data_IF_736586178639
#
_entry.id   IF_736586178639
#
_cell.length_a   1.000
_cell.length_b   1.000
_cell.length_c   1.000
_cell.angle_alpha   90.00
_cell.angle_beta   90.00
_cell.angle_gamma   90.00
#
_symmetry.space_group_name_H-M   'P 1'
#
loop_
_entity.id
_entity.type
_entity.pdbx_description
1 polymer ?
2 non-polymer ?
3 water ?
#
# COMPACT_ATOMS: atom_id res chain seq x y z
N UNK A 26 10.48 8.59 -8.20
CA UNK A 26 9.36 9.25 -7.49
C UNK A 26 8.71 8.23 -6.57
N UNK A 27 9.42 7.78 -5.56
CA UNK A 27 8.82 6.82 -4.65
C UNK A 27 9.05 7.14 -3.19
N UNK A 28 8.09 6.75 -2.35
CA UNK A 28 8.31 6.59 -0.91
C UNK A 28 8.62 5.12 -0.65
N UNK A 29 9.72 4.84 0.06
CA UNK A 29 10.09 3.53 0.41
C UNK A 29 9.64 3.32 1.83
N UNK A 30 8.67 2.40 1.97
CA UNK A 30 7.95 2.13 3.19
C UNK A 30 8.34 0.80 3.79
N UNK A 31 8.97 0.85 4.96
CA UNK A 31 9.42 -0.35 5.63
C UNK A 31 8.39 -0.77 6.64
N UNK A 32 7.75 -1.91 6.37
CA UNK A 32 6.73 -2.55 7.18
C UNK A 32 5.50 -1.65 7.34
N UNK A 33 4.61 -2.08 8.23
CA UNK A 33 3.28 -1.43 8.36
C UNK A 33 3.05 -0.85 9.73
N UNK A 34 2.26 0.21 9.79
CA UNK A 34 1.92 0.81 11.07
C UNK A 34 1.09 -0.16 11.92
N UNK A 35 0.26 -1.00 11.31
CA UNK A 35 -0.53 -1.98 12.06
C UNK A 35 0.31 -3.05 12.77
N UNK A 36 1.44 -3.41 12.18
CA UNK A 36 2.40 -4.32 12.80
C UNK A 36 3.04 -3.66 14.01
N UNK A 37 3.38 -2.37 13.90
CA UNK A 37 3.94 -1.66 15.02
C UNK A 37 2.90 -1.55 16.15
N UNK A 38 1.64 -1.30 15.81
CA UNK A 38 0.56 -1.28 16.85
C UNK A 38 0.47 -2.56 17.64
N UNK A 39 0.67 -3.68 16.94
CA UNK A 39 0.63 -5.02 17.53
C UNK A 39 1.86 -5.38 18.32
N UNK A 40 2.79 -4.45 18.50
CA UNK A 40 3.97 -4.74 19.31
C UNK A 40 5.08 -5.49 18.56
N UNK A 41 5.11 -5.41 17.23
CA UNK A 41 6.20 -5.98 16.44
C UNK A 41 7.29 -4.92 16.37
N UNK A 42 8.13 -4.88 17.40
CA UNK A 42 9.11 -3.80 17.51
C UNK A 42 10.51 -4.20 17.04
N UNK A 43 10.69 -5.47 16.66
CA UNK A 43 11.98 -5.89 16.13
C UNK A 43 11.84 -6.16 14.65
N UNK A 44 12.45 -5.32 13.85
CA UNK A 44 12.49 -5.50 12.43
C UNK A 44 13.82 -6.12 11.97
N UNK A 45 13.87 -6.31 10.65
CA UNK A 45 15.07 -6.77 10.00
C UNK A 45 15.65 -5.81 9.00
N UNK A 46 15.14 -4.59 8.95
CA UNK A 46 15.64 -3.63 7.97
C UNK A 46 16.92 -2.96 8.47
N UNK A 47 17.99 -3.16 7.71
CA UNK A 47 19.30 -2.59 8.05
C UNK A 47 19.38 -1.14 7.64
N UNK A 48 19.50 -0.25 8.62
CA UNK A 48 19.57 1.19 8.31
C UNK A 48 20.87 1.61 7.59
N UNK A 49 21.85 0.72 7.57
CA UNK A 49 23.01 0.86 6.69
C UNK A 49 22.59 0.94 5.22
N UNK A 50 21.40 0.44 4.90
CA UNK A 50 20.87 0.47 3.54
C UNK A 50 20.20 1.78 3.15
N UNK A 51 20.08 2.73 4.08
CA UNK A 51 19.32 3.93 3.82
C UNK A 51 19.68 4.58 2.47
N UNK A 52 20.98 4.72 2.14
CA UNK A 52 21.29 5.49 0.92
C UNK A 52 20.80 4.84 -0.40
N UNK A 53 20.45 3.57 -0.37
CA UNK A 53 19.83 2.93 -1.54
C UNK A 53 18.40 3.47 -1.77
N UNK A 54 17.76 3.97 -0.70
CA UNK A 54 16.31 4.25 -0.69
C UNK A 54 15.93 5.71 -0.46
N UNK A 55 16.85 6.50 0.08
CA UNK A 55 16.52 7.91 0.23
C UNK A 55 17.60 8.71 0.90
N UNK A 56 17.38 10.01 0.94
CA UNK A 56 18.23 10.90 1.72
C UNK A 56 17.43 11.65 2.78
N UNK A 57 16.21 11.19 3.03
CA UNK A 57 15.21 11.86 3.83
C UNK A 57 14.28 10.82 4.40
N UNK A 58 13.91 10.93 5.67
CA UNK A 58 12.96 9.95 6.24
C UNK A 58 12.74 10.06 7.73
N UNK A 59 11.80 9.24 8.19
CA UNK A 59 11.39 9.17 9.58
C UNK A 59 11.02 7.75 9.93
N UNK A 60 10.94 7.49 11.23
CA UNK A 60 10.50 6.20 11.71
C UNK A 60 10.96 5.93 13.09
N UNK A 61 11.14 4.65 13.39
CA UNK A 61 11.69 4.30 14.70
C UNK A 61 12.75 3.20 14.54
N UNK A 62 13.23 2.68 15.66
CA UNK A 62 14.33 1.74 15.65
C UNK A 62 13.82 0.48 16.34
N UNK A 63 14.57 -0.61 16.20
CA UNK A 63 14.27 -1.82 16.92
C UNK A 63 14.14 -1.57 18.40
N UNK A 64 13.15 -2.25 19.00
CA UNK A 64 12.76 -2.11 20.41
C UNK A 64 12.14 -0.76 20.74
N UNK A 65 11.77 0.04 19.73
CA UNK A 65 11.30 1.42 19.93
C UNK A 65 12.35 2.24 20.63
N UNK A 66 13.61 1.92 20.36
CA UNK A 66 14.70 2.63 21.03
C UNK A 66 14.98 3.93 20.30
N UNK A 67 14.11 4.92 20.50
CA UNK A 67 14.29 6.24 19.89
C UNK A 67 13.53 6.48 18.61
N UNK A 68 13.53 7.76 18.21
CA UNK A 68 12.87 8.24 17.00
C UNK A 68 13.90 8.44 15.91
N UNK A 69 13.60 7.97 14.69
CA UNK A 69 14.44 8.19 13.52
C UNK A 69 14.05 9.47 12.77
N UNK A 70 15.03 10.29 12.41
CA UNK A 70 14.81 11.46 11.56
C UNK A 70 16.02 11.67 10.70
N UNK A 71 15.79 12.06 9.44
CA UNK A 71 16.90 12.49 8.61
C UNK A 71 16.52 13.24 7.37
N UNK A 72 17.50 13.92 6.84
CA UNK A 72 17.36 14.78 5.68
C UNK A 72 18.76 15.20 5.25
N UNK A 73 18.89 15.58 3.97
CA UNK A 73 20.21 15.85 3.39
C UNK A 73 21.21 14.70 3.62
N UNK A 74 20.69 13.48 3.68
CA UNK A 74 21.49 12.27 3.82
C UNK A 74 22.04 11.99 5.20
N UNK A 75 21.65 12.80 6.20
CA UNK A 75 22.20 12.67 7.57
C UNK A 75 21.04 12.25 8.45
N UNK A 76 21.16 11.08 9.10
CA UNK A 76 20.10 10.51 9.96
C UNK A 76 20.55 10.43 11.43
N UNK A 77 19.57 10.58 12.32
CA UNK A 77 19.75 10.57 13.73
C UNK A 77 18.75 9.68 14.46
N UNK A 78 19.20 9.14 15.59
CA UNK A 78 18.36 8.48 16.59
C UNK A 78 18.17 9.47 17.74
N UNK A 79 16.93 9.93 17.95
CA UNK A 79 16.62 10.81 19.10
C UNK A 79 15.99 10.02 20.24
N UNK A 80 16.68 10.04 21.40
CA UNK A 80 16.21 9.33 22.59
C UNK A 80 15.69 10.31 23.63
N UNK A 81 14.92 9.80 24.57
CA UNK A 81 14.26 10.61 25.60
C UNK A 81 15.23 11.24 26.59
N UNK A 82 16.48 10.81 26.56
CA UNK A 82 17.51 11.48 27.37
C UNK A 82 18.06 12.80 26.76
N UNK A 83 17.44 13.28 25.68
CA UNK A 83 17.83 14.54 25.08
C UNK A 83 19.12 14.47 24.26
N UNK A 84 19.45 13.29 23.78
CA UNK A 84 20.56 13.11 22.86
C UNK A 84 20.10 12.66 21.48
N UNK A 85 20.90 13.06 20.50
CA UNK A 85 20.81 12.60 19.15
C UNK A 85 22.11 11.83 18.85
N UNK A 86 21.97 10.59 18.42
CA UNK A 86 23.10 9.74 18.07
C UNK A 86 23.01 9.54 16.57
N UNK A 87 24.13 9.56 15.85
CA UNK A 87 24.08 9.25 14.42
C UNK A 87 23.59 7.84 14.18
N UNK A 88 22.92 7.60 13.07
CA UNK A 88 22.59 6.22 12.67
C UNK A 88 23.87 5.50 12.23
N UNK A 89 24.07 4.31 12.76
CA UNK A 89 25.34 3.60 12.59
C UNK A 89 25.05 2.23 12.02
N UNK A 90 26.05 1.70 11.30
CA UNK A 90 25.86 0.40 10.68
C UNK A 90 25.54 -0.59 11.80
N UNK A 91 24.60 -1.48 11.52
CA UNK A 91 24.12 -2.42 12.52
C UNK A 91 22.75 -2.01 13.06
N UNK A 92 22.38 -0.75 12.93
CA UNK A 92 21.08 -0.31 13.43
C UNK A 92 19.97 -0.95 12.57
N UNK A 93 18.84 -1.28 13.21
CA UNK A 93 17.74 -1.95 12.56
C UNK A 93 16.45 -1.22 12.89
N UNK A 94 15.47 -1.35 12.02
CA UNK A 94 14.18 -0.74 12.23
C UNK A 94 13.00 -1.67 11.86
N UNK A 95 11.95 -1.59 12.69
CA UNK A 95 10.68 -2.23 12.39
C UNK A 95 9.69 -1.37 11.59
N UNK A 96 9.96 -0.08 11.41
CA UNK A 96 9.02 0.79 10.76
C UNK A 96 9.69 2.09 10.42
N UNK A 97 9.72 2.44 9.15
CA UNK A 97 10.30 3.70 8.74
C UNK A 97 9.93 3.96 7.29
N UNK A 98 10.17 5.19 6.83
CA UNK A 98 9.76 5.61 5.49
C UNK A 98 10.85 6.54 4.95
N UNK A 99 11.24 6.36 3.69
CA UNK A 99 12.29 7.16 3.08
C UNK A 99 11.93 7.68 1.72
N UNK A 100 12.63 8.72 1.32
CA UNK A 100 12.56 9.17 -0.06
C UNK A 100 13.81 9.96 -0.44
N UNK A 101 14.00 10.19 -1.73
CA UNK A 101 14.94 11.19 -2.22
C UNK A 101 14.15 12.48 -2.40
N UNK A 102 14.39 13.44 -1.51
CA UNK A 102 13.59 14.65 -1.45
C UNK A 102 14.03 15.61 -2.54
N UNK A 103 13.05 16.03 -3.35
CA UNK A 103 13.26 17.08 -4.36
C UNK A 103 12.22 18.20 -4.06
N UNK A 104 12.64 19.47 -4.03
CA UNK A 104 11.65 20.50 -3.66
C UNK A 104 10.80 20.94 -4.82
N UNK A 105 9.67 20.28 -5.02
CA UNK A 105 8.77 20.61 -6.11
C UNK A 105 7.90 21.88 -5.86
N UNK A 106 7.56 22.15 -4.60
CA UNK A 106 6.85 23.36 -4.19
C UNK A 106 7.58 23.97 -3.02
N UNK A 107 7.61 25.29 -2.98
CA UNK A 107 8.17 26.05 -1.87
C UNK A 107 7.19 27.11 -1.43
N UNK A 108 7.10 27.35 -0.12
CA UNK A 108 6.21 28.38 0.43
C UNK A 108 6.84 28.96 1.67
N UNK A 109 6.85 30.29 1.79
CA UNK A 109 7.36 30.95 2.98
C UNK A 109 6.22 31.29 3.94
N UNK A 110 6.49 31.12 5.23
CA UNK A 110 5.50 31.45 6.25
C UNK A 110 6.21 32.41 7.20
N UNK A 111 5.72 33.66 7.28
CA UNK A 111 6.46 34.74 7.97
C UNK A 111 5.61 35.32 9.11
N UNK A 112 4.53 34.61 9.47
CA UNK A 112 3.63 35.01 10.55
C UNK A 112 3.11 33.79 11.28
N UNK A 113 2.80 33.95 12.56
CA UNK A 113 2.33 32.87 13.41
C UNK A 113 1.28 32.05 12.72
N UNK A 114 1.42 30.74 12.77
CA UNK A 114 0.48 29.81 12.16
C UNK A 114 0.45 28.55 12.98
N UNK A 115 -0.74 28.18 13.44
CA UNK A 115 -0.91 26.96 14.21
C UNK A 115 -0.87 25.70 13.31
N UNK A 116 -0.80 24.53 13.93
CA UNK A 116 -0.82 23.27 13.21
C UNK A 116 -2.09 23.17 12.38
N UNK A 117 -3.23 23.50 12.96
CA UNK A 117 -4.51 23.40 12.22
C UNK A 117 -4.47 24.29 11.00
N UNK A 118 -4.00 25.53 11.18
CA UNK A 118 -3.99 26.51 10.10
C UNK A 118 -3.01 26.06 9.01
N UNK A 119 -1.90 25.48 9.43
CA UNK A 119 -0.88 24.99 8.51
C UNK A 119 -1.39 23.84 7.62
N UNK A 120 -2.02 22.85 8.20
CA UNK A 120 -2.57 21.72 7.44
C UNK A 120 -3.58 22.26 6.45
N UNK A 121 -4.43 23.16 6.90
CA UNK A 121 -5.41 23.78 5.98
C UNK A 121 -4.71 24.48 4.82
N UNK A 122 -3.68 25.27 5.11
CA UNK A 122 -2.99 26.01 4.08
C UNK A 122 -2.27 25.04 3.10
N UNK A 123 -1.55 24.08 3.63
CA UNK A 123 -0.84 23.13 2.76
C UNK A 123 -1.83 22.31 1.94
N UNK A 124 -2.88 21.79 2.58
CA UNK A 124 -3.90 21.03 1.84
C UNK A 124 -4.44 21.84 0.67
N UNK A 125 -4.61 23.14 0.86
CA UNK A 125 -5.12 24.00 -0.22
C UNK A 125 -4.19 24.15 -1.43
N UNK A 126 -2.90 23.89 -1.26
CA UNK A 126 -1.96 24.08 -2.36
C UNK A 126 -1.50 22.77 -2.99
N UNK A 127 -1.83 21.63 -2.38
CA UNK A 127 -1.46 20.34 -2.97
C UNK A 127 -2.22 20.10 -4.28
N UNK A 128 -1.54 19.49 -5.28
CA UNK A 128 -2.22 19.17 -6.53
C UNK A 128 -3.33 18.14 -6.36
N UNK A 129 -3.22 17.30 -5.34
CA UNK A 129 -4.22 16.27 -5.07
C UNK A 129 -4.03 15.71 -3.67
N UNK A 130 -5.14 15.43 -3.02
CA UNK A 130 -5.17 14.69 -1.75
C UNK A 130 -4.91 13.20 -1.94
N UNK A 131 -4.83 12.71 -3.18
CA UNK A 131 -4.69 11.28 -3.43
C UNK A 131 -3.26 10.82 -3.70
N UNK A 132 -2.29 11.72 -3.54
CA UNK A 132 -0.91 11.38 -3.80
C UNK A 132 -0.15 11.34 -2.48
N UNK A 133 1.07 10.89 -2.54
CA UNK A 133 1.99 10.91 -1.39
C UNK A 133 2.88 12.15 -1.50
N UNK A 134 3.22 12.75 -0.37
CA UNK A 134 4.19 13.89 -0.36
C UNK A 134 5.16 13.75 0.76
N UNK A 135 6.36 14.23 0.54
CA UNK A 135 7.32 14.47 1.60
C UNK A 135 7.27 15.95 1.87
N UNK A 136 7.39 16.34 3.13
CA UNK A 136 7.35 17.75 3.53
C UNK A 136 8.51 18.10 4.46
N UNK A 137 9.05 19.32 4.28
CA UNK A 137 10.10 19.82 5.13
C UNK A 137 9.77 21.22 5.53
N UNK A 138 9.95 21.52 6.83
CA UNK A 138 9.72 22.88 7.32
C UNK A 138 10.99 23.29 8.05
N UNK A 139 11.65 24.35 7.58
CA UNK A 139 12.87 24.82 8.26
C UNK A 139 12.65 26.18 8.84
N UNK A 140 13.09 26.43 10.05
CA UNK A 140 13.02 27.80 10.54
C UNK A 140 12.71 27.88 11.99
N UNK A 141 12.01 28.95 12.38
CA UNK A 141 11.70 29.26 13.75
C UNK A 141 10.25 28.93 14.10
N UNK A 142 10.07 28.16 15.20
CA UNK A 142 8.77 27.73 15.67
C UNK A 142 8.49 28.36 16.98
N UNK A 143 7.30 28.93 17.13
CA UNK A 143 6.92 29.48 18.42
C UNK A 143 6.94 28.34 19.46
N UNK A 144 6.39 27.19 19.06
CA UNK A 144 6.26 26.00 19.92
C UNK A 144 6.40 24.77 19.04
N UNK A 145 7.06 23.76 19.55
CA UNK A 145 6.92 22.38 19.01
C UNK A 145 6.75 21.46 20.22
N UNK A 146 5.82 20.50 20.12
CA UNK A 146 5.64 19.48 21.14
C UNK A 146 5.96 18.14 20.51
N UNK A 147 6.87 17.41 21.12
CA UNK A 147 7.24 16.09 20.60
C UNK A 147 7.10 15.01 21.67
N UNK A 148 7.08 13.77 21.20
CA UNK A 148 7.25 12.65 22.09
C UNK A 148 8.46 11.87 21.55
N UNK A 149 9.10 11.06 22.40
CA UNK A 149 10.14 10.14 21.92
C UNK A 149 9.80 8.78 22.51
N UNK A 150 9.55 7.79 21.66
CA UNK A 150 9.35 6.42 22.13
C UNK A 150 10.65 5.92 22.77
N UNK A 151 10.50 4.99 23.73
CA UNK A 151 11.63 4.52 24.53
C UNK A 151 11.77 3.02 24.41
N UNK A 152 13.00 2.56 24.59
CA UNK A 152 13.34 1.14 24.53
C UNK A 152 12.37 0.29 25.36
N UNK A 153 11.83 -0.73 24.71
CA UNK A 153 10.89 -1.67 25.29
C UNK A 153 11.60 -2.99 25.54
N UNK A 154 11.16 -3.73 26.55
CA UNK A 154 11.69 -5.07 26.85
C UNK A 154 10.60 -6.12 26.57
N UNK A 155 11.03 -7.28 26.09
CA UNK A 155 10.13 -8.38 25.83
C UNK A 155 9.61 -8.91 27.18
N UNK A 156 8.36 -9.41 27.21
CA UNK A 156 7.40 -9.50 26.12
C UNK A 156 6.75 -8.16 25.80
N UNK A 157 6.73 -7.81 24.53
CA UNK A 157 6.29 -6.49 24.08
C UNK A 157 4.80 -6.31 24.26
N UNK A 158 4.41 -5.10 24.62
CA UNK A 158 2.99 -4.72 24.74
C UNK A 158 2.55 -3.93 23.52
N UNK A 159 1.23 -3.91 23.22
CA UNK A 159 0.71 -3.08 22.14
C UNK A 159 1.14 -1.64 22.30
N UNK A 160 1.33 -0.98 21.16
CA UNK A 160 1.85 0.39 21.16
C UNK A 160 0.94 1.37 21.88
N UNK A 161 -0.39 1.16 21.84
CA UNK A 161 -1.30 2.04 22.63
C UNK A 161 -0.92 1.97 24.13
N UNK A 162 -0.51 0.79 24.62
CA UNK A 162 -0.01 0.64 25.99
C UNK A 162 1.38 1.25 26.11
N UNK A 163 2.27 0.93 25.17
CA UNK A 163 3.66 1.42 25.19
C UNK A 163 3.73 2.96 25.31
N UNK A 164 2.90 3.68 24.56
CA UNK A 164 2.99 5.17 24.56
C UNK A 164 2.30 5.83 25.75
N UNK A 165 1.61 5.07 26.59
CA UNK A 165 0.84 5.70 27.68
C UNK A 165 1.72 6.61 28.56
N UNK A 166 2.97 6.22 28.77
CA UNK A 166 3.89 6.95 29.62
C UNK A 166 5.03 7.57 28.79
N UNK A 167 4.79 7.76 27.48
CA UNK A 167 5.81 8.34 26.61
C UNK A 167 6.21 9.73 27.14
N UNK A 168 7.52 10.02 27.09
CA UNK A 168 7.93 11.37 27.45
C UNK A 168 7.45 12.38 26.40
N UNK A 169 6.93 13.50 26.90
CA UNK A 169 6.47 14.61 26.05
C UNK A 169 7.27 15.89 26.33
N UNK A 170 7.83 16.48 25.28
CA UNK A 170 8.71 17.65 25.38
C UNK A 170 8.10 18.85 24.71
N UNK A 171 8.17 20.00 25.37
CA UNK A 171 7.68 21.23 24.82
C UNK A 171 8.86 22.15 24.59
N UNK A 172 9.06 22.58 23.34
CA UNK A 172 10.14 23.50 22.95
C UNK A 172 9.47 24.84 22.64
N UNK A 173 10.08 25.94 23.09
CA UNK A 173 9.59 27.29 22.80
C UNK A 173 10.66 28.08 22.05
N UNK A 174 10.21 28.86 21.05
CA UNK A 174 11.07 29.75 20.28
C UNK A 174 12.27 28.97 19.78
N UNK A 175 11.99 27.84 19.16
CA UNK A 175 13.02 26.91 18.79
C UNK A 175 13.23 26.93 17.30
N UNK A 176 14.49 26.83 16.88
CA UNK A 176 14.84 26.75 15.48
C UNK A 176 15.18 25.32 15.14
N UNK A 177 14.74 24.87 13.98
CA UNK A 177 15.14 23.55 13.53
C UNK A 177 14.39 23.15 12.28
N UNK A 178 14.23 21.84 12.14
CA UNK A 178 13.65 21.24 10.96
C UNK A 178 12.60 20.20 11.34
N UNK A 179 11.44 20.29 10.71
CA UNK A 179 10.42 19.27 10.77
C UNK A 179 10.44 18.61 9.43
N UNK A 180 10.45 17.29 9.40
CA UNK A 180 10.33 16.51 8.17
C UNK A 180 9.32 15.41 8.35
N UNK A 181 8.64 15.07 7.26
CA UNK A 181 7.79 13.91 7.29
C UNK A 181 7.07 13.69 6.00
N UNK A 182 5.96 12.99 6.13
CA UNK A 182 5.20 12.54 4.98
C UNK A 182 3.74 12.83 5.13
N UNK A 183 3.07 13.08 3.99
CA UNK A 183 1.62 13.26 3.92
C UNK A 183 1.11 12.03 3.16
N UNK A 184 0.25 11.25 3.80
CA UNK A 184 -0.21 9.94 3.33
C UNK A 184 -1.71 9.98 3.08
N UNK A 185 -2.12 9.56 1.89
CA UNK A 185 -3.56 9.50 1.61
C UNK A 185 -4.31 8.43 2.46
N UNK A 186 -5.59 8.66 2.68
CA UNK A 186 -6.35 7.78 3.56
C UNK A 186 -6.40 6.31 3.14
N UNK A 187 -6.33 6.01 1.83
CA UNK A 187 -6.30 4.60 1.37
C UNK A 187 -5.10 3.77 1.86
N UNK A 188 -4.07 4.47 2.35
CA UNK A 188 -2.85 3.82 2.83
C UNK A 188 -2.79 3.76 4.36
N UNK A 189 -3.86 4.19 5.07
CA UNK A 189 -3.82 4.23 6.53
C UNK A 189 -3.69 2.81 7.05
N UNK A 190 -2.84 2.60 8.04
CA UNK A 190 -2.58 1.23 8.47
C UNK A 190 -1.32 0.65 7.85
N UNK A 191 -1.03 0.90 6.56
CA UNK A 191 0.34 0.72 6.06
C UNK A 191 1.24 1.84 6.63
N UNK A 192 0.86 3.08 6.32
CA UNK A 192 1.53 4.25 6.90
C UNK A 192 0.51 4.99 7.75
N UNK A 193 0.89 6.14 8.26
CA UNK A 193 -0.01 6.96 9.07
C UNK A 193 -0.72 7.94 8.16
N UNK A 194 -2.03 7.84 7.99
CA UNK A 194 -2.69 8.74 7.07
C UNK A 194 -2.68 10.17 7.64
N UNK A 195 -2.62 11.14 6.73
CA UNK A 195 -2.44 12.53 7.09
C UNK A 195 -1.00 12.89 7.22
N UNK A 196 -0.74 13.78 8.16
CA UNK A 196 0.55 14.36 8.37
C UNK A 196 1.29 13.57 9.43
N UNK A 197 2.47 13.06 9.10
CA UNK A 197 3.30 12.37 10.06
C UNK A 197 4.65 13.06 10.04
N UNK A 198 4.99 13.78 11.13
CA UNK A 198 6.13 14.68 11.16
C UNK A 198 7.01 14.42 12.37
N UNK A 199 8.33 14.47 12.15
CA UNK A 199 9.35 14.42 13.19
C UNK A 199 10.13 15.74 13.16
N UNK A 200 10.74 16.08 14.29
CA UNK A 200 11.47 17.33 14.45
C UNK A 200 12.85 17.08 15.03
N UNK A 201 13.82 17.86 14.57
CA UNK A 201 15.12 17.96 15.25
C UNK A 201 15.55 19.44 15.30
N UNK A 202 16.08 19.82 16.44
CA UNK A 202 16.47 21.23 16.63
C UNK A 202 17.72 21.61 15.85
N UNK A 203 17.99 22.92 15.72
CA UNK A 203 19.14 23.42 14.93
C UNK A 203 20.44 22.84 15.48
N UNK A 204 20.49 22.66 16.78
CA UNK A 204 21.68 22.06 17.43
C UNK A 204 21.86 20.57 17.22
N UNK A 205 20.83 19.91 16.69
CA UNK A 205 20.87 18.48 16.36
C UNK A 205 21.05 17.61 17.61
N UNK A 206 20.33 17.97 18.68
CA UNK A 206 20.34 17.25 19.96
C UNK A 206 19.01 16.69 20.39
N UNK A 207 17.92 17.40 20.06
CA UNK A 207 16.62 17.18 20.69
C UNK A 207 15.52 17.20 19.67
N UNK A 208 14.39 16.56 19.99
CA UNK A 208 13.22 16.63 19.13
C UNK A 208 12.35 15.39 19.34
N UNK A 209 11.92 14.80 18.24
CA UNK A 209 11.16 13.56 18.30
C UNK A 209 9.99 13.59 17.35
N UNK A 210 8.98 12.79 17.64
CA UNK A 210 7.79 12.68 16.82
C UNK A 210 6.86 13.85 17.22
N UNK A 211 6.42 14.62 16.24
CA UNK A 211 5.66 15.84 16.47
C UNK A 211 4.19 15.60 16.75
N UNK A 212 3.71 16.19 17.83
CA UNK A 212 2.25 16.25 18.14
C UNK A 212 1.59 17.57 17.84
N UNK A 213 2.36 18.64 18.03
CA UNK A 213 1.82 19.97 17.81
C UNK A 213 2.96 20.93 17.53
N UNK A 214 2.61 22.07 16.94
CA UNK A 214 3.60 23.06 16.56
C UNK A 214 2.92 24.34 16.14
N UNK A 215 3.64 25.44 16.29
CA UNK A 215 3.19 26.75 15.83
C UNK A 215 4.38 27.34 15.11
N UNK A 216 4.19 27.70 13.85
CA UNK A 216 5.28 28.25 13.01
C UNK A 216 5.38 29.73 13.26
N UNK A 217 6.58 30.27 13.08
CA UNK A 217 6.77 31.73 13.15
C UNK A 217 7.44 32.29 11.92
N UNK A 218 8.54 31.70 11.47
CA UNK A 218 9.33 32.22 10.33
C UNK A 218 10.05 31.05 9.70
N UNK A 219 9.43 30.48 8.68
CA UNK A 219 9.72 29.15 8.15
C UNK A 219 9.67 29.12 6.66
N UNK A 220 10.44 28.21 6.05
CA UNK A 220 10.33 27.85 4.65
C UNK A 220 9.83 26.43 4.57
N UNK A 221 8.78 26.22 3.79
CA UNK A 221 8.18 24.90 3.64
C UNK A 221 8.52 24.44 2.22
N UNK A 222 9.02 23.22 2.12
CA UNK A 222 9.24 22.56 0.84
C UNK A 222 8.50 21.25 0.81
N UNK A 223 7.93 20.95 -0.36
CA UNK A 223 7.10 19.77 -0.58
C UNK A 223 7.60 19.04 -1.81
N UNK A 224 7.63 17.71 -1.69
CA UNK A 224 8.09 16.84 -2.76
C UNK A 224 6.98 15.80 -3.06
N UNK A 225 6.45 15.79 -4.28
CA UNK A 225 5.31 14.95 -4.65
C UNK A 225 5.82 13.60 -5.06
N UNK A 226 5.18 12.51 -4.61
CA UNK A 226 5.64 11.14 -4.89
C UNK A 226 4.53 10.32 -5.49
N UNK A 227 4.82 9.61 -6.59
CA UNK A 227 3.77 8.93 -7.37
C UNK A 227 3.80 7.41 -7.11
N UNK A 228 4.73 6.94 -6.30
CA UNK A 228 4.84 5.52 -5.99
C UNK A 228 5.07 5.32 -4.52
N UNK A 229 4.51 4.26 -3.96
CA UNK A 229 4.81 3.83 -2.63
C UNK A 229 5.20 2.36 -2.67
N UNK A 230 6.43 2.05 -2.25
CA UNK A 230 7.00 0.70 -2.34
C UNK A 230 7.04 0.16 -0.92
N UNK A 231 6.17 -0.81 -0.61
CA UNK A 231 6.08 -1.41 0.72
C UNK A 231 6.96 -2.64 0.80
N UNK A 232 7.83 -2.66 1.79
CA UNK A 232 8.80 -3.73 2.01
C UNK A 232 8.41 -4.42 3.30
N UNK A 233 8.06 -5.71 3.22
CA UNK A 233 7.63 -6.48 4.37
C UNK A 233 8.83 -7.16 5.01
N UNK A 234 8.81 -7.29 6.35
CA UNK A 234 9.91 -7.98 7.05
C UNK A 234 9.88 -9.47 6.92
N UNK A 235 11.07 -10.08 6.81
CA UNK A 235 11.17 -11.54 6.74
C UNK A 235 11.47 -12.04 8.15
N UNK A 236 10.58 -11.77 9.09
CA UNK A 236 10.79 -12.18 10.48
C UNK A 236 9.62 -13.03 10.91
N UNK A 237 9.88 -13.97 11.81
CA UNK A 237 8.79 -14.74 12.40
C UNK A 237 7.83 -13.82 13.14
N UNK A 238 8.33 -12.74 13.78
CA UNK A 238 7.43 -11.87 14.54
C UNK A 238 6.41 -11.23 13.61
N UNK A 239 6.85 -10.76 12.45
CA UNK A 239 5.88 -10.22 11.46
C UNK A 239 4.95 -11.29 10.90
N UNK A 240 5.52 -12.40 10.46
CA UNK A 240 4.72 -13.45 9.85
C UNK A 240 3.60 -13.90 10.79
N UNK A 241 3.93 -14.03 12.08
CA UNK A 241 3.02 -14.58 13.08
C UNK A 241 2.13 -13.55 13.77
N UNK A 242 2.37 -12.28 13.52
CA UNK A 242 1.57 -11.23 14.12
C UNK A 242 0.11 -11.33 13.71
N UNK A 243 -0.78 -11.10 14.67
CA UNK A 243 -2.19 -10.99 14.39
C UNK A 243 -2.52 -9.52 14.18
N UNK A 244 -2.65 -9.14 12.90
CA UNK A 244 -2.87 -7.77 12.46
C UNK A 244 -4.35 -7.41 12.20
N UNK A 245 -5.26 -8.24 12.65
CA UNK A 245 -6.67 -7.92 12.50
C UNK A 245 -6.97 -6.97 13.66
N UNK A 246 -7.17 -5.71 13.35
CA UNK A 246 -7.47 -4.71 14.36
C UNK A 246 -8.55 -3.84 13.76
N UNK A 247 -9.83 -4.14 14.04
CA UNK A 247 -10.88 -3.33 13.44
C UNK A 247 -10.81 -1.84 13.82
N UNK A 248 -10.20 -1.56 14.97
CA UNK A 248 -10.06 -0.19 15.50
C UNK A 248 -8.67 0.41 15.26
N UNK A 249 -8.01 -0.06 14.21
CA UNK A 249 -6.63 0.39 13.92
C UNK A 249 -6.53 1.91 13.68
N UNK A 250 -7.56 2.51 13.07
CA UNK A 250 -7.48 3.94 12.71
C UNK A 250 -7.52 4.79 13.98
N UNK A 251 -8.41 4.44 14.91
CA UNK A 251 -8.42 5.10 16.22
C UNK A 251 -7.11 4.87 17.02
N UNK A 252 -6.60 3.64 17.01
CA UNK A 252 -5.34 3.34 17.66
C UNK A 252 -4.17 4.14 17.04
N UNK A 253 -4.19 4.35 15.73
CA UNK A 253 -3.17 5.18 15.08
C UNK A 253 -3.28 6.65 15.55
N UNK A 254 -4.50 7.16 15.64
CA UNK A 254 -4.73 8.52 16.17
C UNK A 254 -4.23 8.63 17.62
N UNK A 255 -4.54 7.62 18.45
CA UNK A 255 -4.05 7.58 19.83
C UNK A 255 -2.50 7.58 19.93
N UNK A 256 -1.83 6.81 19.07
CA UNK A 256 -0.34 6.68 19.19
C UNK A 256 0.41 7.78 18.44
N UNK A 257 -0.17 8.34 17.38
CA UNK A 257 0.52 9.32 16.53
C UNK A 257 0.03 10.74 16.62
N UNK A 258 -1.25 10.94 16.95
CA UNK A 258 -1.76 12.25 17.28
C UNK A 258 -1.32 12.56 18.71
N UNK B 26 11.05 -9.75 -5.94
CA UNK B 26 9.94 -10.34 -5.12
C UNK B 26 8.88 -9.30 -4.85
N UNK B 27 8.31 -8.73 -5.89
CA UNK B 27 7.31 -7.70 -5.67
C UNK B 27 6.04 -7.93 -6.46
N UNK B 28 4.95 -7.45 -5.92
CA UNK B 28 3.71 -7.24 -6.67
C UNK B 28 3.72 -5.79 -7.12
N UNK B 29 3.56 -5.56 -8.42
CA UNK B 29 3.44 -4.21 -8.98
C UNK B 29 1.95 -3.87 -9.08
N UNK B 30 1.48 -2.86 -8.32
CA UNK B 30 0.07 -2.51 -8.24
C UNK B 30 -0.15 -1.18 -8.96
N UNK B 31 -0.95 -1.21 -9.98
CA UNK B 31 -1.29 -0.04 -10.76
C UNK B 31 -2.61 0.53 -10.23
N UNK B 32 -2.52 1.71 -9.60
CA UNK B 32 -3.66 2.43 -9.05
C UNK B 32 -4.38 1.65 -7.93
N UNK B 33 -5.50 2.20 -7.47
CA UNK B 33 -6.20 1.65 -6.31
C UNK B 33 -7.60 1.17 -6.65
N UNK B 34 -8.08 0.20 -5.91
CA UNK B 34 -9.43 -0.23 -6.02
C UNK B 34 -10.39 0.88 -5.60
N UNK B 35 -10.00 1.70 -4.62
CA UNK B 35 -10.92 2.79 -4.25
C UNK B 35 -11.12 3.78 -5.41
N UNK B 36 -10.11 4.03 -6.21
CA UNK B 36 -10.35 4.89 -7.38
C UNK B 36 -11.20 4.24 -8.45
N UNK B 37 -11.03 2.94 -8.65
CA UNK B 37 -11.90 2.19 -9.55
C UNK B 37 -13.37 2.26 -9.08
N UNK B 38 -13.59 2.07 -7.79
CA UNK B 38 -14.98 2.18 -7.24
C UNK B 38 -15.58 3.53 -7.54
N UNK B 39 -14.77 4.58 -7.54
CA UNK B 39 -15.25 5.93 -7.72
C UNK B 39 -15.45 6.28 -9.19
N UNK B 40 -15.18 5.34 -10.11
CA UNK B 40 -15.44 5.61 -11.54
C UNK B 40 -14.23 6.15 -12.26
N UNK B 41 -13.03 6.00 -11.69
CA UNK B 41 -11.81 6.40 -12.37
C UNK B 41 -11.43 5.25 -13.27
N UNK B 42 -12.07 5.22 -14.44
CA UNK B 42 -11.86 4.11 -15.40
C UNK B 42 -10.86 4.38 -16.48
N UNK B 43 -10.35 5.60 -16.56
CA UNK B 43 -9.29 5.90 -17.54
C UNK B 43 -7.96 6.12 -16.81
N UNK B 44 -7.05 5.19 -16.99
CA UNK B 44 -5.69 5.29 -16.42
C UNK B 44 -4.70 5.66 -17.49
N UNK B 45 -3.45 5.84 -17.09
CA UNK B 45 -2.38 6.19 -18.03
C UNK B 45 -1.35 5.09 -18.13
N UNK B 46 -1.57 3.99 -17.42
CA UNK B 46 -0.60 2.92 -17.43
C UNK B 46 -0.63 2.20 -18.75
N UNK B 47 0.51 2.19 -19.41
CA UNK B 47 0.68 1.50 -20.68
C UNK B 47 0.93 0.02 -20.50
N UNK B 48 0.01 -0.83 -20.97
CA UNK B 48 0.15 -2.26 -20.82
C UNK B 48 1.32 -2.85 -21.66
N UNK B 49 1.81 -2.10 -22.61
CA UNK B 49 3.05 -2.53 -23.29
C UNK B 49 4.25 -2.61 -22.33
N UNK B 50 4.17 -1.97 -21.17
CA UNK B 50 5.25 -1.97 -20.18
C UNK B 50 5.24 -3.19 -19.29
N UNK B 51 4.24 -4.04 -19.42
CA UNK B 51 4.11 -5.23 -18.57
C UNK B 51 5.44 -6.01 -18.36
N UNK B 52 6.21 -6.30 -19.41
CA UNK B 52 7.41 -7.09 -19.21
C UNK B 52 8.43 -6.53 -18.23
N UNK B 53 8.38 -5.25 -17.94
CA UNK B 53 9.21 -4.64 -16.90
C UNK B 53 8.79 -5.04 -15.49
N UNK B 54 7.51 -5.37 -15.33
CA UNK B 54 6.90 -5.48 -14.00
C UNK B 54 6.41 -6.90 -13.67
N UNK B 55 6.22 -7.77 -14.67
CA UNK B 55 5.80 -9.11 -14.37
C UNK B 55 5.53 -9.98 -15.61
N UNK B 56 5.29 -11.24 -15.38
CA UNK B 56 4.88 -12.15 -16.43
C UNK B 56 3.51 -12.78 -16.12
N UNK B 57 2.82 -12.18 -15.17
CA UNK B 57 1.65 -12.74 -14.55
C UNK B 57 0.82 -11.62 -14.00
N UNK B 58 -0.48 -11.62 -14.21
CA UNK B 58 -1.30 -10.59 -13.61
C UNK B 58 -2.75 -10.58 -14.04
N UNK B 59 -3.47 -9.67 -13.41
CA UNK B 59 -4.90 -9.49 -13.58
C UNK B 59 -5.27 -8.01 -13.47
N UNK B 60 -6.47 -7.65 -13.92
CA UNK B 60 -7.02 -6.29 -13.68
C UNK B 60 -8.06 -5.99 -14.77
N UNK B 61 -8.07 -4.73 -15.21
CA UNK B 61 -9.01 -4.31 -16.24
C UNK B 61 -8.34 -3.32 -17.16
N UNK B 62 -9.10 -2.76 -18.10
CA UNK B 62 -8.59 -1.89 -19.12
C UNK B 62 -9.33 -0.57 -19.01
N UNK B 63 -8.85 0.45 -19.70
CA UNK B 63 -9.50 1.71 -19.66
C UNK B 63 -10.93 1.57 -20.12
N UNK B 64 -11.78 2.40 -19.53
CA UNK B 64 -13.23 2.36 -19.80
C UNK B 64 -13.91 1.07 -19.33
N UNK B 65 -13.23 0.27 -18.55
CA UNK B 65 -13.68 -1.07 -18.18
C UNK B 65 -13.99 -1.90 -19.41
N UNK B 66 -13.20 -1.69 -20.47
CA UNK B 66 -13.35 -2.46 -21.71
C UNK B 66 -12.66 -3.82 -21.62
N UNK B 67 -13.28 -4.72 -20.85
CA UNK B 67 -12.80 -6.08 -20.68
C UNK B 67 -11.91 -6.35 -19.48
N UNK B 68 -11.67 -7.61 -19.27
CA UNK B 68 -10.90 -8.12 -18.14
C UNK B 68 -9.49 -8.45 -18.62
N UNK B 69 -8.50 -8.11 -17.82
CA UNK B 69 -7.10 -8.45 -18.10
C UNK B 69 -6.72 -9.74 -17.37
N UNK B 70 -6.02 -10.63 -18.06
CA UNK B 70 -5.47 -11.84 -17.45
C UNK B 70 -4.21 -12.18 -18.18
N UNK B 71 -3.20 -12.65 -17.44
CA UNK B 71 -2.01 -13.15 -18.12
C UNK B 71 -1.15 -13.97 -17.20
N UNK B 72 -0.36 -14.83 -17.81
CA UNK B 72 0.59 -15.72 -17.16
C UNK B 72 1.50 -16.26 -18.24
N UNK B 73 2.67 -16.71 -17.81
CA UNK B 73 3.74 -17.12 -18.73
C UNK B 73 4.03 -16.06 -19.78
N UNK B 74 3.87 -14.81 -19.39
CA UNK B 74 4.19 -13.68 -20.24
C UNK B 74 3.20 -13.38 -21.34
N UNK B 75 2.06 -14.07 -21.34
CA UNK B 75 1.04 -13.88 -22.37
C UNK B 75 -0.21 -13.31 -21.73
N UNK B 76 -0.59 -12.10 -22.16
CA UNK B 76 -1.76 -11.39 -21.59
C UNK B 76 -2.86 -11.17 -22.60
N UNK B 77 -4.09 -11.20 -22.10
CA UNK B 77 -5.28 -11.08 -22.93
C UNK B 77 -6.24 -10.08 -22.37
N UNK B 78 -7.07 -9.54 -23.28
CA UNK B 78 -8.27 -8.78 -22.96
C UNK B 78 -9.48 -9.66 -23.23
N UNK B 79 -10.21 -10.03 -22.19
CA UNK B 79 -11.41 -10.84 -22.32
C UNK B 79 -12.63 -9.93 -22.30
N UNK B 80 -13.35 -9.86 -23.42
CA UNK B 80 -14.55 -9.04 -23.52
C UNK B 80 -15.85 -9.79 -23.40
N UNK B 81 -16.93 -9.05 -23.11
CA UNK B 81 -18.24 -9.67 -22.93
C UNK B 81 -18.82 -10.19 -24.23
N UNK B 82 -18.17 -9.92 -25.37
CA UNK B 82 -18.53 -10.57 -26.62
C UNK B 82 -17.96 -11.96 -26.83
N UNK B 83 -17.33 -12.51 -25.78
CA UNK B 83 -16.84 -13.87 -25.75
C UNK B 83 -15.56 -14.05 -26.56
N UNK B 84 -14.82 -12.99 -26.73
CA UNK B 84 -13.52 -13.02 -27.39
C UNK B 84 -12.38 -12.69 -26.43
N UNK B 85 -11.18 -13.18 -26.80
CA UNK B 85 -9.96 -12.84 -26.12
C UNK B 85 -8.99 -12.25 -27.15
N UNK B 86 -8.50 -11.05 -26.84
CA UNK B 86 -7.62 -10.28 -27.74
C UNK B 86 -6.25 -10.12 -27.05
N UNK B 87 -5.16 -10.49 -27.70
CA UNK B 87 -3.88 -10.25 -27.02
C UNK B 87 -3.65 -8.76 -26.73
N UNK B 88 -2.94 -8.47 -25.63
CA UNK B 88 -2.60 -7.11 -25.25
C UNK B 88 -1.66 -6.53 -26.29
N UNK B 89 -1.88 -5.26 -26.64
CA UNK B 89 -1.04 -4.56 -27.62
C UNK B 89 -0.61 -3.23 -27.05
N UNK B 90 0.52 -2.72 -27.55
CA UNK B 90 0.84 -1.31 -27.28
C UNK B 90 -0.35 -0.45 -27.60
N UNK B 91 -0.56 0.54 -26.74
CA UNK B 91 -1.73 1.39 -26.82
C UNK B 91 -2.82 0.99 -25.84
N UNK B 92 -2.83 -0.28 -25.36
CA UNK B 92 -3.76 -0.68 -24.33
C UNK B 92 -3.34 -0.02 -23.01
N UNK B 93 -4.33 0.54 -22.33
CA UNK B 93 -4.17 1.27 -21.10
C UNK B 93 -5.02 0.65 -20.02
N UNK B 94 -4.56 0.81 -18.77
CA UNK B 94 -5.31 0.31 -17.62
C UNK B 94 -5.43 1.35 -16.47
N UNK B 95 -6.63 1.41 -15.86
CA UNK B 95 -6.86 2.09 -14.62
C UNK B 95 -6.61 1.28 -13.33
N UNK B 96 -6.33 0.00 -13.43
CA UNK B 96 -6.25 -0.88 -12.26
C UNK B 96 -5.76 -2.21 -12.75
N UNK B 97 -4.65 -2.67 -12.21
CA UNK B 97 -4.10 -4.01 -12.51
C UNK B 97 -2.98 -4.31 -11.56
N UNK B 98 -2.57 -5.57 -11.56
CA UNK B 98 -1.57 -6.08 -10.60
C UNK B 98 -0.72 -7.10 -11.33
N UNK B 99 0.60 -7.07 -11.16
CA UNK B 99 1.51 -7.95 -11.86
C UNK B 99 2.58 -8.48 -10.91
N UNK B 100 3.13 -9.62 -11.28
CA UNK B 100 4.34 -10.08 -10.64
C UNK B 100 5.10 -11.02 -11.58
N UNK B 101 6.35 -11.32 -11.25
CA UNK B 101 7.05 -12.43 -11.88
C UNK B 101 6.77 -13.66 -11.04
N UNK B 102 5.99 -14.59 -11.57
CA UNK B 102 5.51 -15.72 -10.78
C UNK B 102 6.61 -16.74 -10.56
N UNK B 103 6.91 -17.04 -9.30
CA UNK B 103 7.92 -18.06 -8.94
C UNK B 103 7.26 -19.12 -8.05
N UNK B 104 7.16 -20.35 -8.53
CA UNK B 104 6.47 -21.35 -7.70
C UNK B 104 7.18 -21.58 -6.38
N UNK B 105 6.50 -21.33 -5.29
CA UNK B 105 7.04 -21.62 -3.96
C UNK B 105 6.41 -22.84 -3.30
N UNK B 106 5.17 -23.15 -3.66
CA UNK B 106 4.41 -24.25 -3.07
C UNK B 106 3.54 -24.76 -4.20
N UNK B 107 3.57 -26.07 -4.46
CA UNK B 107 2.82 -26.67 -5.57
C UNK B 107 2.09 -27.89 -5.06
N UNK B 108 0.80 -28.01 -5.35
CA UNK B 108 0.04 -29.15 -4.85
C UNK B 108 -0.96 -29.65 -5.88
N UNK B 109 -1.11 -30.97 -5.95
CA UNK B 109 -2.05 -31.59 -6.86
C UNK B 109 -3.40 -31.70 -6.15
N UNK B 110 -4.49 -31.32 -6.83
CA UNK B 110 -5.84 -31.51 -6.32
C UNK B 110 -6.55 -32.48 -7.28
N UNK B 111 -6.79 -33.72 -6.84
CA UNK B 111 -7.28 -34.79 -7.72
C UNK B 111 -8.68 -35.25 -7.36
N UNK B 112 -9.47 -34.39 -6.72
CA UNK B 112 -10.83 -34.70 -6.33
C UNK B 112 -11.56 -33.41 -6.29
N UNK B 113 -12.88 -33.52 -6.39
CA UNK B 113 -13.77 -32.36 -6.44
C UNK B 113 -13.55 -31.50 -5.19
N UNK B 114 -13.45 -30.19 -5.38
CA UNK B 114 -13.22 -29.26 -4.30
C UNK B 114 -13.92 -27.93 -4.62
N UNK B 115 -14.83 -27.47 -3.74
CA UNK B 115 -15.51 -26.22 -3.93
C UNK B 115 -14.57 -25.06 -3.64
N UNK B 116 -15.00 -23.89 -4.07
CA UNK B 116 -14.27 -22.66 -3.79
C UNK B 116 -14.00 -22.52 -2.28
N UNK B 117 -15.05 -22.66 -1.47
CA UNK B 117 -14.91 -22.57 0.01
C UNK B 117 -13.89 -23.54 0.53
N UNK B 118 -13.92 -24.79 0.07
CA UNK B 118 -12.99 -25.83 0.52
C UNK B 118 -11.56 -25.51 0.11
N UNK B 119 -11.43 -25.00 -1.11
CA UNK B 119 -10.10 -24.61 -1.63
C UNK B 119 -9.49 -23.46 -0.82
N UNK B 120 -10.25 -22.42 -0.57
CA UNK B 120 -9.75 -21.29 0.20
C UNK B 120 -9.34 -21.73 1.60
N UNK B 121 -10.14 -22.60 2.20
CA UNK B 121 -9.82 -23.10 3.54
C UNK B 121 -8.51 -23.86 3.53
N UNK B 122 -8.31 -24.69 2.51
CA UNK B 122 -7.09 -25.49 2.38
C UNK B 122 -5.88 -24.62 2.14
N UNK B 123 -5.99 -23.71 1.17
CA UNK B 123 -4.88 -22.80 0.89
C UNK B 123 -4.56 -21.94 2.13
N UNK B 124 -5.59 -21.35 2.75
CA UNK B 124 -5.35 -20.55 3.96
C UNK B 124 -4.56 -21.32 5.05
N UNK B 125 -4.85 -22.61 5.18
CA UNK B 125 -4.19 -23.50 6.17
C UNK B 125 -2.70 -23.79 5.92
N UNK B 126 -2.22 -23.59 4.68
CA UNK B 126 -0.82 -23.83 4.33
C UNK B 126 0.05 -22.57 4.11
N UNK B 127 -0.57 -21.41 4.13
CA UNK B 127 0.18 -20.15 3.97
C UNK B 127 1.05 -19.91 5.20
N UNK B 128 2.29 -19.45 4.99
CA UNK B 128 3.14 -19.19 6.15
C UNK B 128 2.67 -18.02 6.99
N UNK B 129 1.90 -17.10 6.40
CA UNK B 129 1.41 -15.93 7.12
C UNK B 129 0.26 -15.31 6.37
N UNK B 130 -0.74 -14.79 7.09
CA UNK B 130 -1.84 -14.07 6.51
C UNK B 130 -1.41 -12.60 6.22
N UNK B 131 -0.18 -12.26 6.58
CA UNK B 131 0.28 -10.86 6.48
C UNK B 131 1.12 -10.57 5.25
N UNK B 132 1.29 -11.56 4.38
CA UNK B 132 2.06 -11.42 3.15
C UNK B 132 1.17 -11.39 1.95
N UNK B 133 1.74 -11.04 0.81
CA UNK B 133 1.07 -11.10 -0.47
C UNK B 133 1.38 -12.43 -1.13
N UNK B 134 0.41 -12.99 -1.87
CA UNK B 134 0.64 -14.22 -2.65
C UNK B 134 0.06 -14.09 -4.03
N UNK B 135 0.73 -14.68 -5.01
CA UNK B 135 0.15 -14.95 -6.30
C UNK B 135 -0.24 -16.42 -6.35
N UNK B 136 -1.33 -16.72 -7.06
CA UNK B 136 -1.88 -18.06 -7.08
C UNK B 136 -2.29 -18.42 -8.47
N UNK B 137 -2.05 -19.66 -8.86
CA UNK B 137 -2.39 -20.18 -10.16
C UNK B 137 -2.97 -21.57 -9.94
N UNK B 138 -4.05 -21.84 -10.66
CA UNK B 138 -4.67 -23.15 -10.66
C UNK B 138 -4.87 -23.56 -12.10
N UNK B 139 -4.28 -24.68 -12.50
CA UNK B 139 -4.44 -25.17 -13.86
C UNK B 139 -5.10 -26.54 -13.86
N UNK B 140 -5.93 -26.77 -14.86
CA UNK B 140 -6.48 -28.08 -15.07
C UNK B 140 -7.94 -28.10 -15.44
N UNK B 141 -8.66 -29.05 -14.85
CA UNK B 141 -10.04 -29.34 -15.20
C UNK B 141 -10.96 -28.85 -14.08
N UNK B 142 -11.90 -27.98 -14.43
CA UNK B 142 -12.85 -27.40 -13.48
C UNK B 142 -14.25 -27.94 -13.75
N UNK B 143 -14.91 -28.41 -12.72
CA UNK B 143 -16.27 -28.88 -12.85
C UNK B 143 -17.19 -27.72 -13.23
N UNK B 144 -16.92 -26.55 -12.62
CA UNK B 144 -17.69 -25.35 -12.88
C UNK B 144 -16.80 -24.14 -12.64
N UNK B 145 -17.03 -23.10 -13.43
CA UNK B 145 -16.47 -21.77 -13.19
C UNK B 145 -17.55 -20.77 -13.54
N UNK B 146 -17.73 -19.75 -12.71
CA UNK B 146 -18.59 -18.60 -13.04
C UNK B 146 -17.74 -17.34 -13.09
N UNK B 147 -17.85 -16.57 -14.16
CA UNK B 147 -17.13 -15.32 -14.26
C UNK B 147 -18.05 -14.16 -14.64
N UNK B 148 -17.55 -12.95 -14.47
CA UNK B 148 -18.12 -11.79 -15.12
C UNK B 148 -17.08 -11.15 -16.03
N UNK B 149 -17.55 -10.38 -17.00
CA UNK B 149 -16.67 -9.49 -17.78
C UNK B 149 -17.20 -8.06 -17.78
N UNK B 150 -16.47 -7.17 -17.14
CA UNK B 150 -16.84 -5.76 -17.19
C UNK B 150 -16.86 -5.30 -18.65
N UNK B 151 -17.74 -4.34 -18.94
CA UNK B 151 -18.01 -3.86 -20.31
C UNK B 151 -17.65 -2.40 -20.42
N UNK B 152 -17.24 -2.03 -21.60
CA UNK B 152 -16.94 -0.64 -21.93
C UNK B 152 -18.03 0.32 -21.45
N UNK B 153 -17.56 1.35 -20.73
CA UNK B 153 -18.36 2.43 -20.18
C UNK B 153 -18.18 3.71 -20.99
N UNK B 154 -19.26 4.45 -21.16
CA UNK B 154 -19.16 5.79 -21.74
C UNK B 154 -19.17 6.88 -20.67
N UNK B 155 -18.37 7.92 -20.90
CA UNK B 155 -18.26 9.03 -19.96
C UNK B 155 -19.57 9.83 -20.06
N UNK B 156 -20.00 10.44 -18.94
CA UNK B 156 -19.43 10.46 -17.61
C UNK B 156 -19.67 9.09 -16.91
N UNK B 157 -18.69 8.70 -16.14
CA UNK B 157 -18.65 7.36 -15.55
C UNK B 157 -19.39 7.28 -14.22
N UNK B 158 -20.23 6.26 -14.08
CA UNK B 158 -20.90 5.94 -12.82
C UNK B 158 -19.97 5.14 -11.89
N UNK B 159 -20.28 5.15 -10.58
CA UNK B 159 -19.46 4.33 -9.71
C UNK B 159 -19.51 2.89 -10.11
N UNK B 160 -18.48 2.16 -9.68
CA UNK B 160 -18.39 0.74 -10.08
C UNK B 160 -19.54 -0.12 -9.57
N UNK B 161 -20.09 0.16 -8.39
CA UNK B 161 -21.23 -0.62 -7.88
C UNK B 161 -22.42 -0.53 -8.85
N UNK B 162 -22.56 0.63 -9.49
CA UNK B 162 -23.61 0.84 -10.51
C UNK B 162 -23.22 0.22 -11.85
N UNK B 163 -21.95 0.30 -12.21
CA UNK B 163 -21.47 -0.17 -13.53
C UNK B 163 -21.54 -1.69 -13.64
N UNK B 164 -21.42 -2.40 -12.52
CA UNK B 164 -21.49 -3.89 -12.58
C UNK B 164 -22.88 -4.47 -12.33
N UNK B 165 -23.87 -3.61 -12.04
CA UNK B 165 -25.22 -4.08 -11.85
C UNK B 165 -25.73 -4.99 -13.00
N UNK B 166 -25.43 -4.61 -14.24
CA UNK B 166 -25.80 -5.40 -15.41
C UNK B 166 -24.66 -6.20 -16.03
N UNK B 167 -23.62 -6.46 -15.25
CA UNK B 167 -22.45 -7.10 -15.81
C UNK B 167 -22.78 -8.44 -16.45
N UNK B 168 -22.19 -8.70 -17.62
CA UNK B 168 -22.29 -9.99 -18.25
C UNK B 168 -21.70 -11.11 -17.39
N UNK B 169 -22.45 -12.19 -17.25
CA UNK B 169 -21.99 -13.38 -16.50
C UNK B 169 -21.80 -14.54 -17.50
N UNK B 170 -20.74 -15.31 -17.30
CA UNK B 170 -20.46 -16.48 -18.05
C UNK B 170 -20.42 -17.69 -17.10
N UNK B 171 -21.01 -18.80 -17.53
CA UNK B 171 -20.96 -20.03 -16.75
C UNK B 171 -20.23 -21.06 -17.61
N UNK B 172 -19.32 -21.80 -17.00
CA UNK B 172 -18.55 -22.82 -17.69
C UNK B 172 -18.77 -24.11 -16.92
N UNK B 173 -18.85 -25.25 -17.60
CA UNK B 173 -18.91 -26.56 -16.95
C UNK B 173 -17.88 -27.46 -17.60
N UNK B 174 -17.22 -28.34 -16.83
CA UNK B 174 -16.33 -29.36 -17.38
C UNK B 174 -15.33 -28.73 -18.34
N UNK B 175 -14.64 -27.69 -17.83
CA UNK B 175 -13.79 -26.86 -18.65
C UNK B 175 -12.35 -26.96 -18.21
N UNK B 176 -11.45 -27.09 -19.18
CA UNK B 176 -10.00 -26.99 -18.92
C UNK B 176 -9.58 -25.52 -19.08
N UNK B 177 -8.73 -25.08 -18.19
CA UNK B 177 -8.18 -23.76 -18.29
C UNK B 177 -7.31 -23.41 -17.11
N UNK B 178 -7.18 -22.09 -16.85
CA UNK B 178 -6.26 -21.57 -15.87
C UNK B 178 -6.94 -20.45 -15.12
N UNK B 179 -6.85 -20.52 -13.80
CA UNK B 179 -7.17 -19.43 -12.92
C UNK B 179 -5.88 -18.80 -12.39
N UNK B 180 -5.80 -17.47 -12.42
CA UNK B 180 -4.69 -16.78 -11.79
C UNK B 180 -5.20 -15.58 -10.99
N UNK B 181 -4.43 -15.22 -10.00
CA UNK B 181 -4.65 -13.95 -9.30
C UNK B 181 -3.83 -13.84 -8.06
N UNK B 182 -4.38 -13.10 -7.10
CA UNK B 182 -3.65 -12.65 -5.94
C UNK B 182 -4.43 -12.83 -4.66
N UNK B 183 -3.70 -13.12 -3.57
CA UNK B 183 -4.23 -13.08 -2.23
C UNK B 183 -3.61 -11.89 -1.52
N UNK B 184 -4.47 -11.00 -1.02
CA UNK B 184 -4.02 -9.70 -0.53
C UNK B 184 -4.38 -9.59 0.96
N UNK B 185 -3.41 -9.21 1.81
CA UNK B 185 -3.72 -8.99 3.24
C UNK B 185 -4.72 -7.87 3.49
N UNK B 186 -5.46 -7.99 4.61
CA UNK B 186 -6.52 -6.99 4.90
C UNK B 186 -6.02 -5.54 4.98
N UNK B 187 -4.77 -5.33 5.41
CA UNK B 187 -4.23 -3.97 5.53
C UNK B 187 -4.07 -3.23 4.20
N UNK B 188 -4.13 -3.98 3.11
CA UNK B 188 -4.05 -3.42 1.77
C UNK B 188 -5.39 -3.30 1.10
N UNK B 189 -6.50 -3.60 1.79
CA UNK B 189 -7.83 -3.51 1.17
C UNK B 189 -8.13 -2.05 0.82
N UNK B 190 -8.69 -1.85 -0.34
CA UNK B 190 -8.85 -0.46 -0.88
C UNK B 190 -7.73 -0.04 -1.83
N UNK B 191 -6.48 -0.42 -1.54
CA UNK B 191 -5.45 -0.41 -2.58
C UNK B 191 -5.70 -1.55 -3.57
N UNK B 192 -5.79 -2.77 -3.07
CA UNK B 192 -6.13 -3.93 -3.87
C UNK B 192 -7.36 -4.57 -3.25
N UNK B 193 -7.75 -5.74 -3.72
CA UNK B 193 -8.91 -6.45 -3.19
C UNK B 193 -8.47 -7.44 -2.08
N UNK B 194 -8.79 -7.18 -0.82
CA UNK B 194 -8.30 -8.06 0.23
C UNK B 194 -8.95 -9.45 0.05
N UNK B 195 -8.19 -10.48 0.38
CA UNK B 195 -8.64 -11.82 0.13
C UNK B 195 -8.22 -12.30 -1.26
N UNK B 196 -9.02 -13.22 -1.80
CA UNK B 196 -8.74 -13.84 -3.09
C UNK B 196 -9.35 -13.03 -4.21
N UNK B 197 -8.57 -12.73 -5.25
CA UNK B 197 -9.03 -12.02 -6.44
C UNK B 197 -8.47 -12.82 -7.58
N UNK B 198 -9.36 -13.50 -8.29
CA UNK B 198 -8.99 -14.48 -9.32
C UNK B 198 -9.65 -14.22 -10.62
N UNK B 199 -8.91 -14.39 -11.72
CA UNK B 199 -9.47 -14.36 -13.06
C UNK B 199 -9.26 -15.71 -13.75
N UNK B 200 -10.04 -15.99 -14.77
CA UNK B 200 -10.00 -17.30 -15.47
C UNK B 200 -9.91 -17.12 -16.98
N UNK B 201 -9.20 -18.01 -17.67
CA UNK B 201 -9.29 -18.12 -19.13
C UNK B 201 -9.28 -19.61 -19.49
N UNK B 202 -10.10 -19.95 -20.47
CA UNK B 202 -10.22 -21.33 -20.87
C UNK B 202 -9.00 -21.74 -21.71
N UNK B 203 -8.85 -23.03 -21.92
CA UNK B 203 -7.71 -23.59 -22.65
C UNK B 203 -7.63 -23.06 -24.08
N UNK B 204 -8.79 -22.79 -24.65
CA UNK B 204 -8.91 -22.29 -26.01
C UNK B 204 -8.52 -20.83 -26.13
N UNK B 205 -8.33 -20.16 -24.99
CA UNK B 205 -8.03 -18.74 -24.98
C UNK B 205 -9.07 -17.86 -25.71
N UNK B 206 -10.36 -18.08 -25.41
CA UNK B 206 -11.45 -17.25 -25.93
C UNK B 206 -12.31 -16.62 -24.88
N UNK B 207 -12.41 -17.28 -23.73
CA UNK B 207 -13.46 -16.93 -22.81
C UNK B 207 -13.01 -17.01 -21.36
N UNK B 208 -13.67 -16.29 -20.47
CA UNK B 208 -13.39 -16.35 -19.03
C UNK B 208 -13.80 -15.06 -18.36
N UNK B 209 -12.95 -14.53 -17.49
CA UNK B 209 -13.19 -13.24 -16.89
C UNK B 209 -12.83 -13.25 -15.42
N UNK B 210 -13.45 -12.35 -14.69
CA UNK B 210 -13.24 -12.22 -13.26
C UNK B 210 -14.08 -13.30 -12.58
N UNK B 211 -13.46 -14.09 -11.70
CA UNK B 211 -14.08 -15.27 -11.11
C UNK B 211 -14.95 -14.94 -9.90
N UNK B 212 -16.18 -15.45 -9.92
CA UNK B 212 -17.08 -15.42 -8.77
C UNK B 212 -17.16 -16.75 -8.04
N UNK B 213 -17.11 -17.86 -8.78
CA UNK B 213 -17.24 -19.19 -8.16
C UNK B 213 -16.58 -20.20 -9.06
N UNK B 214 -16.15 -21.31 -8.44
CA UNK B 214 -15.50 -22.36 -9.18
C UNK B 214 -15.53 -23.63 -8.33
N UNK B 215 -15.45 -24.75 -9.02
CA UNK B 215 -15.32 -26.10 -8.40
C UNK B 215 -14.22 -26.81 -9.17
N UNK B 216 -13.16 -27.19 -8.45
CA UNK B 216 -12.03 -27.91 -9.04
C UNK B 216 -12.38 -29.35 -9.26
N UNK B 217 -11.80 -29.97 -10.29
CA UNK B 217 -11.95 -31.40 -10.52
C UNK B 217 -10.62 -32.15 -10.53
N UNK B 218 -9.63 -31.62 -11.26
CA UNK B 218 -8.33 -32.32 -11.45
C UNK B 218 -7.35 -31.24 -11.83
N UNK B 219 -6.65 -30.73 -10.83
CA UNK B 219 -5.96 -29.46 -10.93
C UNK B 219 -4.62 -29.49 -10.24
N UNK B 220 -3.75 -28.60 -10.66
CA UNK B 220 -2.53 -28.33 -9.90
C UNK B 220 -2.60 -26.87 -9.46
N UNK B 221 -2.33 -26.63 -8.18
CA UNK B 221 -2.28 -25.27 -7.63
C UNK B 221 -0.82 -24.90 -7.31
N UNK B 222 -0.44 -23.69 -7.67
CA UNK B 222 0.88 -23.15 -7.30
C UNK B 222 0.74 -21.78 -6.66
N UNK B 223 1.56 -21.52 -5.66
CA UNK B 223 1.53 -20.24 -4.93
C UNK B 223 2.95 -19.64 -4.94
N UNK B 224 3.00 -18.32 -5.09
CA UNK B 224 4.24 -17.58 -5.12
C UNK B 224 4.10 -16.51 -4.02
N UNK B 225 5.01 -16.53 -3.06
CA UNK B 225 5.01 -15.60 -1.92
C UNK B 225 5.74 -14.33 -2.31
N UNK B 226 5.15 -13.19 -1.97
CA UNK B 226 5.78 -11.94 -2.30
C UNK B 226 5.86 -11.03 -1.08
N UNK B 227 7.02 -10.41 -0.92
CA UNK B 227 7.36 -9.62 0.26
C UNK B 227 7.32 -8.11 0.03
N UNK B 228 7.01 -7.67 -1.17
CA UNK B 228 7.01 -6.25 -1.50
C UNK B 228 5.82 -5.97 -2.36
N UNK B 229 5.25 -4.79 -2.17
CA UNK B 229 4.12 -4.30 -2.97
C UNK B 229 4.44 -2.88 -3.40
N UNK B 230 4.55 -2.63 -4.71
CA UNK B 230 4.80 -1.24 -5.20
C UNK B 230 3.59 -0.69 -5.85
N UNK B 231 3.03 0.39 -5.27
CA UNK B 231 1.88 1.04 -5.77
C UNK B 231 2.29 2.20 -6.63
N UNK B 232 1.80 2.19 -7.88
CA UNK B 232 2.07 3.23 -8.86
C UNK B 232 0.80 4.01 -9.07
N UNK B 233 0.85 5.30 -8.83
CA UNK B 233 -0.32 6.17 -9.03
C UNK B 233 -0.33 6.80 -10.40
N UNK B 234 -1.52 6.98 -10.95
CA UNK B 234 -1.65 7.58 -12.28
C UNK B 234 -1.43 9.07 -12.32
N UNK B 235 -0.87 9.54 -13.42
CA UNK B 235 -0.62 10.96 -13.59
C UNK B 235 -1.74 11.58 -14.41
N UNK B 236 -2.98 11.44 -13.91
CA UNK B 236 -4.14 11.92 -14.64
C UNK B 236 -4.96 12.89 -13.78
N UNK B 237 -5.61 13.82 -14.44
CA UNK B 237 -6.50 14.75 -13.76
C UNK B 237 -7.63 13.95 -13.11
N UNK B 238 -8.14 12.92 -13.79
CA UNK B 238 -9.23 12.09 -13.28
C UNK B 238 -8.87 11.46 -11.92
N UNK B 239 -7.64 10.98 -11.77
CA UNK B 239 -7.20 10.45 -10.48
C UNK B 239 -6.89 11.58 -9.49
N UNK B 240 -6.20 12.63 -9.94
CA UNK B 240 -5.82 13.69 -9.04
C UNK B 240 -7.07 14.30 -8.40
N UNK B 241 -8.15 14.46 -9.18
CA UNK B 241 -9.32 15.20 -8.72
C UNK B 241 -10.38 14.29 -8.09
N UNK B 242 -10.19 13.00 -8.13
CA UNK B 242 -11.17 12.04 -7.60
C UNK B 242 -11.38 12.17 -6.11
N UNK B 243 -12.64 12.16 -5.69
CA UNK B 243 -13.01 12.03 -4.28
C UNK B 243 -12.96 10.57 -3.86
N UNK B 244 -11.88 10.20 -3.14
CA UNK B 244 -11.68 8.81 -2.72
C UNK B 244 -12.09 8.50 -1.29
N UNK B 245 -12.83 9.40 -0.66
CA UNK B 245 -13.40 9.17 0.66
C UNK B 245 -14.63 8.33 0.46
N UNK B 246 -14.58 7.11 0.96
CA UNK B 246 -15.70 6.23 0.87
C UNK B 246 -15.63 5.37 2.12
N UNK B 247 -16.38 5.75 3.17
CA UNK B 247 -16.33 4.98 4.39
C UNK B 247 -16.74 3.51 4.18
N UNK B 248 -17.59 3.26 3.18
CA UNK B 248 -18.17 1.96 2.88
C UNK B 248 -17.39 1.19 1.81
N UNK B 249 -16.14 1.55 1.60
CA UNK B 249 -15.36 0.94 0.53
C UNK B 249 -15.24 -0.58 0.65
N UNK B 250 -15.13 -1.10 1.87
CA UNK B 250 -14.96 -2.55 2.03
C UNK B 250 -16.19 -3.31 1.54
N UNK B 251 -17.38 -2.87 1.97
CA UNK B 251 -18.63 -3.44 1.46
C UNK B 251 -18.75 -3.28 -0.07
N UNK B 252 -18.37 -2.12 -0.59
CA UNK B 252 -18.46 -1.87 -2.03
C UNK B 252 -17.50 -2.79 -2.81
N UNK B 253 -16.33 -3.08 -2.25
CA UNK B 253 -15.43 -4.03 -2.92
C UNK B 253 -16.08 -5.42 -2.92
N UNK B 254 -16.73 -5.82 -1.81
CA UNK B 254 -17.43 -7.13 -1.77
C UNK B 254 -18.51 -7.14 -2.85
N UNK B 255 -19.24 -6.05 -2.97
CA UNK B 255 -20.30 -5.96 -3.98
C UNK B 255 -19.76 -6.12 -5.41
N UNK B 256 -18.67 -5.43 -5.75
CA UNK B 256 -18.19 -5.43 -7.11
C UNK B 256 -17.36 -6.65 -7.45
N UNK B 257 -16.75 -7.28 -6.44
CA UNK B 257 -15.77 -8.32 -6.70
C UNK B 257 -16.28 -9.70 -6.36
X LIG C 1 6.58 9.13 14.18
X LIG D 1 -11.06 -8.75 -11.24
#
# INVERSE_FOLDING_TARGET
GSAKDPMKRESNIQVLSRGQKDQPVSQIYQVSTMTSLLDGVYDGDFELSEIPKYGDFGIGTFNKLDGELIGFDGEFYRLRSDGTATPVQNGDLSPFCSFTFFTPDMTHKIDAKMTREEFEKEINSILPSKNLFYAIRIDGLFKKVQTRTVELQEKPYVPMVEAVKTQPIFNFDNVRGTIVGFLTPAYANGIAVSGYHLHFIDEGRNSGGHVFDYVLEDCTVTISQKMNMNLRLPNTADFFNANLDNPDFAKDIETTEGSPE
GSAKDPMKRESNIQVLSRGQKDQPVSQIYQVSTMTSLLDGVYDGDFELSEIPKYGDFGIGTFNKLDGELIGFDGEFYRLRSDGTATPVQNGDLSPFCSFTFFTPDMTHKIDAKMTREEFEKEINSILPSKNLFYAIRIDGLFKKVQTRTVELQEKPYVPMVEAVKTQPIFNFDNVRGTIVGFLTPAYANGIAVSGYHLHFIDEGRNSGGHVFDYVLEDCTVTISQKMNMNLRLPNTADFFNANLDNPDFAKDIETTEGSPE
ZN ZN
ZN ZN
#
